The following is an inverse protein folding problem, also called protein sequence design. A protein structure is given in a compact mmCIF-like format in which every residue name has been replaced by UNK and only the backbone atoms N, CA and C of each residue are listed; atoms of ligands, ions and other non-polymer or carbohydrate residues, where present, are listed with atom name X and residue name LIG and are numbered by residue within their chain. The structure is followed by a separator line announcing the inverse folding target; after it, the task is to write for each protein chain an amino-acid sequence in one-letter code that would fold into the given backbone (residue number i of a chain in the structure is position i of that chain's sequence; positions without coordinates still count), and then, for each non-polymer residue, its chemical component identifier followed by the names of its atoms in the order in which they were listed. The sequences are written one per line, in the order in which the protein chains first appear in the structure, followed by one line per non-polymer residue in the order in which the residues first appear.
data_IF_330117407579
#
_entry.id   IF_330117407579
#
_cell.length_a   1.000
_cell.length_b   1.000
_cell.length_c   1.000
_cell.angle_alpha   90.00
_cell.angle_beta   90.00
_cell.angle_gamma   90.00
#
_symmetry.space_group_name_H-M   'P 1'
#
loop_
_entity.id
_entity.type
_entity.pdbx_description
1 polymer ?
#
# COMPACT_ATOMS: atom_id res chain seq x y z
N UNK A 1 24.29 -18.22 8.26
CA UNK A 1 24.30 -17.82 7.28
C UNK A 1 22.95 -16.35 7.79
N UNK A 2 23.45 -14.90 7.24
CA UNK A 2 22.57 -14.05 7.50
C UNK A 2 21.49 -13.49 6.69
N UNK A 3 20.58 -13.25 6.95
CA UNK A 3 19.46 -13.13 5.90
C UNK A 3 19.74 -11.42 5.06
N UNK A 4 20.03 -11.12 4.13
CA UNK A 4 20.36 -9.71 3.63
C UNK A 4 18.50 -9.02 3.98
N UNK A 5 18.53 -7.31 4.38
CA UNK A 5 17.11 -6.68 4.61
C UNK A 5 17.16 -6.18 3.04
N UNK A 6 15.72 -6.42 2.34
CA UNK A 6 14.99 -6.27 1.25
C UNK A 6 14.14 -5.06 2.09
N UNK A 7 14.55 -3.64 2.10
CA UNK A 7 13.55 -3.37 2.69
C UNK A 7 12.32 -3.28 1.63
N UNK A 8 10.78 -3.30 2.21
CA UNK A 8 9.56 -3.38 0.91
C UNK A 8 9.18 -2.06 0.67
N UNK A 9 8.94 -1.88 -0.74
CA UNK A 9 8.19 -0.60 -1.66
C UNK A 9 6.96 -0.72 -1.97
N UNK A 10 6.13 -0.23 -1.16
CA UNK A 10 4.63 0.33 -1.83
C UNK A 10 4.32 0.77 -2.83
N UNK A 11 3.38 0.08 -3.59
CA UNK A 11 2.97 0.99 -4.76
C UNK A 11 1.47 1.15 -4.87
N UNK A 12 1.28 3.04 -4.37
CA UNK A 12 0.46 2.93 -4.31
C UNK A 12 -0.10 4.12 -5.46
N UNK A 13 -1.38 3.60 -5.67
CA UNK A 13 -2.08 3.68 -7.09
C UNK A 13 -3.79 4.36 -6.03
N UNK A 14 -3.93 5.64 -6.86
CA UNK A 14 -4.84 6.81 -6.79
C UNK A 14 -5.89 6.27 -7.87
N UNK A 15 -7.36 6.32 -7.54
CA UNK A 15 -8.45 5.95 -8.35
C UNK A 15 -9.35 7.16 -7.40
N UNK A 16 -10.61 7.54 -9.17
CA UNK A 16 -11.16 8.78 -8.85
C UNK A 16 -10.96 9.97 -9.15
N UNK A 17 -10.54 10.71 -7.93
CA UNK A 17 -10.24 12.24 -7.56
C UNK A 17 -8.31 12.33 -8.13
N UNK A 18 -7.97 11.71 -7.84
CA UNK A 18 -6.41 11.55 -8.11
C UNK A 18 -6.46 10.11 -9.16
N UNK A 19 -7.09 10.02 -10.29
CA UNK A 19 -6.93 9.00 -10.80
C UNK A 19 -5.32 8.87 -11.69
N UNK A 20 -5.11 8.12 -11.96
CA UNK A 20 -3.63 7.96 -12.32
C UNK A 20 -2.56 8.38 -11.66
N UNK A 21 -2.54 9.03 -10.53
CA UNK A 21 -1.52 9.29 -9.12
C UNK A 21 -0.77 7.89 -8.37
N UNK A 22 0.20 7.87 -9.12
CA UNK A 22 1.40 6.58 -9.15
C UNK A 22 2.59 7.28 -7.84
N UNK A 23 2.52 6.43 -6.53
CA UNK A 23 3.15 6.75 -5.39
C UNK A 23 4.41 5.84 -4.99
N UNK A 24 5.59 5.71 -4.72
CA UNK A 24 6.38 4.69 -4.50
C UNK A 24 7.23 4.96 -3.27
N UNK A 25 6.78 4.29 -2.16
CA UNK A 25 7.42 4.71 -0.92
C UNK A 25 7.61 3.50 0.03
N UNK A 26 8.86 3.69 0.54
CA UNK A 26 9.31 2.58 1.46
C UNK A 26 8.44 2.09 2.20
N UNK A 27 8.96 1.28 3.15
CA UNK A 27 8.36 0.35 4.31
C UNK A 27 8.86 0.85 5.78
N UNK A 28 7.86 1.48 6.50
CA UNK A 28 8.59 1.32 7.74
C UNK A 28 9.21 0.86 8.61
N UNK A 29 10.32 0.87 9.36
CA UNK A 29 10.91 -0.02 10.14
C UNK A 29 10.16 0.16 11.49
N UNK A 30 10.12 -0.91 12.16
CA UNK A 30 9.19 -1.38 13.56
C UNK A 30 9.35 -0.40 14.53
N UNK A 31 10.41 0.28 14.62
CA UNK A 31 10.60 1.35 15.70
C UNK A 31 10.27 2.41 15.30
N UNK A 32 9.69 2.65 13.66
CA UNK A 32 8.81 3.76 13.11
C UNK A 32 7.89 3.94 13.01
N UNK A 33 7.34 2.28 13.15
CA UNK A 33 6.04 2.16 12.99
C UNK A 33 5.36 2.24 14.01
N UNK A 34 6.32 2.27 15.56
CA UNK A 34 6.04 2.30 16.88
C UNK A 34 5.82 4.05 17.29
N UNK A 35 6.66 4.39 17.01
CA UNK A 35 6.80 6.21 16.84
C UNK A 35 5.60 6.57 16.30
N UNK A 36 5.35 6.36 15.01
CA UNK A 36 4.43 6.88 14.21
C UNK A 36 2.69 6.88 14.84
N UNK A 37 2.49 5.88 15.35
CA UNK A 37 1.17 4.99 16.12
C UNK A 37 0.81 6.18 17.38
N UNK A 38 2.19 6.07 18.10
CA UNK A 38 2.13 6.76 19.43
C UNK A 38 2.13 8.60 18.83
N UNK A 39 2.74 9.24 17.88
CA UNK A 39 2.58 10.34 17.23
C UNK A 39 1.12 10.89 16.66
N UNK A 40 0.61 9.96 16.07
CA UNK A 40 -0.64 9.86 15.46
C UNK A 40 -2.11 10.26 16.47
N UNK A 41 -1.65 9.31 17.82
CA UNK A 41 -2.59 9.31 18.56
C UNK A 41 -3.12 10.79 19.81
N UNK A 42 -2.12 11.59 19.32
CA UNK A 42 -2.19 12.91 19.93
C UNK A 42 -2.79 14.33 19.10
N UNK A 43 -2.79 13.92 17.76
CA UNK A 43 -3.99 14.52 16.96
C UNK A 43 -3.57 15.42 16.59
N UNK A 44 -2.30 15.93 17.24
CA UNK A 44 -1.65 18.12 17.17
C UNK A 44 -1.21 18.16 16.10
N UNK A 45 -1.02 19.65 15.78
CA UNK A 45 -0.20 20.21 14.59
C UNK A 45 0.98 19.45 14.15
N UNK A 46 1.58 19.21 15.47
CA UNK A 46 2.90 18.36 15.10
C UNK A 46 3.32 17.21 14.65
N UNK A 47 1.75 15.95 14.99
CA UNK A 47 2.38 15.21 14.10
C UNK A 47 1.76 14.79 12.72
N UNK A 48 0.67 15.96 12.24
CA UNK A 48 0.81 16.42 11.39
C UNK A 48 2.26 16.27 10.21
N UNK A 49 3.04 17.57 10.38
CA UNK A 49 4.14 17.95 10.61
C UNK A 49 5.31 16.71 10.24
N UNK A 50 5.48 15.91 11.50
CA UNK A 50 5.91 14.89 11.42
C UNK A 50 5.88 13.47 10.22
N UNK A 51 4.21 13.32 9.69
CA UNK A 51 4.05 12.60 9.37
C UNK A 51 4.15 13.05 7.50
N UNK A 52 4.39 14.16 7.25
CA UNK A 52 4.96 15.13 6.31
C UNK A 52 6.71 14.91 6.12
N UNK A 53 6.86 14.83 7.32
CA UNK A 53 8.89 14.43 7.09
C UNK A 53 9.15 12.85 7.13
N UNK A 54 8.38 12.50 7.55
CA UNK A 54 8.72 11.02 7.19
C UNK A 54 8.23 10.42 5.85
N UNK A 55 7.16 10.69 5.54
CA UNK A 55 6.95 10.62 3.71
C UNK A 55 7.89 11.17 2.94
N UNK A 56 8.29 12.21 3.33
CA UNK A 56 9.51 12.67 2.63
C UNK A 56 10.62 12.46 2.70
N UNK A 57 11.20 11.47 3.50
CA UNK A 57 12.46 10.92 3.48
C UNK A 57 12.20 9.28 3.42
N UNK A 58 10.92 8.86 2.87
CA UNK A 58 10.11 7.39 2.56
C UNK A 58 9.93 7.46 1.03
N UNK A 59 9.56 8.38 0.39
CA UNK A 59 9.34 8.70 -0.77
C UNK A 59 10.28 8.44 -1.87
N UNK A 60 10.40 7.29 -2.44
CA UNK A 60 11.03 6.74 -3.58
C UNK A 60 11.04 7.86 -5.20
N UNK A 61 9.98 8.06 -5.31
CA UNK A 61 9.47 8.15 -6.60
C UNK A 61 7.83 8.61 -6.45
N UNK A 62 7.48 9.35 -7.64
CA UNK A 62 5.79 9.74 -7.57
C UNK A 62 5.79 10.12 -9.29
N UNK A 63 4.77 9.88 -9.87
CA UNK A 63 4.43 10.94 -11.19
C UNK A 63 4.04 12.17 -10.95
N UNK A 64 4.26 12.81 -9.97
CA UNK A 64 3.35 14.26 -9.66
C UNK A 64 4.16 15.54 -10.71
N UNK A 65 3.45 15.71 -11.70
CA UNK A 65 3.69 17.17 -12.33
C UNK A 65 3.11 18.46 -12.41
N UNK A 66 3.97 19.51 -11.88
CA UNK A 66 3.43 20.75 -12.09
C UNK A 66 2.94 21.22 -13.09
N UNK A 67 2.02 22.69 -12.64
CA UNK A 67 1.41 23.05 -14.00
C UNK A 67 1.76 23.27 -14.93
N UNK A 68 3.21 23.81 -14.97
CA UNK A 68 3.84 23.71 -16.59
C UNK A 68 4.57 22.43 -16.67
N UNK A 69 4.20 21.11 -16.36
CA UNK A 69 4.57 19.74 -16.59
C UNK A 69 5.99 19.30 -16.29
N UNK A 70 6.33 19.52 -15.22
CA UNK A 70 7.35 19.60 -14.92
C UNK A 70 7.77 18.40 -14.11
N UNK A 71 8.35 17.73 -13.28
CA UNK A 71 8.13 16.68 -12.53
C UNK A 71 8.46 17.32 -11.18
N UNK A 72 7.51 17.05 -10.60
CA UNK A 72 7.77 17.45 -8.87
C UNK A 72 8.75 16.83 -8.21
N UNK A 73 9.67 17.20 -7.76
CA UNK A 73 10.70 16.17 -7.06
C UNK A 73 10.30 15.66 -5.79
N UNK A 74 10.30 14.44 -4.93
CA UNK A 74 10.15 13.87 -3.95
C UNK A 74 10.38 14.69 -2.70
N UNK A 75 10.83 15.94 -2.66
CA UNK A 75 10.99 16.71 -1.58
C UNK A 75 10.32 17.14 -0.33
N UNK A 76 10.52 17.28 0.47
CA UNK A 76 9.89 17.91 1.71
C UNK A 76 9.25 19.58 1.15
N UNK A 77 10.18 20.32 0.77
CA UNK A 77 9.63 21.64 0.31
C UNK A 77 8.48 21.31 -1.08
N UNK A 78 8.76 20.15 -1.70
CA UNK A 78 7.74 19.92 -2.69
C UNK A 78 6.04 19.62 -1.72
N UNK A 79 6.58 19.03 -1.26
CA UNK A 79 5.35 17.89 -0.42
C UNK A 79 4.19 19.05 0.20
N UNK A 80 5.30 20.19 0.99
CA UNK A 80 4.56 21.16 1.63
C UNK A 80 4.33 22.37 0.48
N UNK A 81 4.18 22.16 -0.38
CA UNK A 81 3.95 23.07 -1.28
C UNK A 81 2.42 22.74 -2.08
N UNK A 82 2.23 21.68 -2.34
CA UNK A 82 1.10 20.87 -2.62
C UNK A 82 0.08 21.22 -1.92
N UNK A 83 -1.40 20.02 -2.16
CA UNK A 83 -2.05 20.40 -1.53
C UNK A 83 -2.90 19.24 -0.59
N UNK A 84 -3.09 20.56 0.48
CA UNK A 84 -3.10 19.13 1.85
C UNK A 84 -4.07 17.87 1.59
N UNK A 85 -5.16 18.15 0.93
CA UNK A 85 -6.14 16.83 0.78
C UNK A 85 -5.53 15.85 0.13
N UNK A 86 -4.38 16.06 -0.92
CA UNK A 86 -3.93 14.93 -1.82
C UNK A 86 -2.65 14.19 -0.52
N UNK A 87 -1.92 15.37 -0.24
CA UNK A 87 -1.03 14.35 0.72
C UNK A 87 -1.31 13.86 1.87
N UNK A 88 -2.05 14.65 2.48
CA UNK A 88 -3.15 13.31 3.26
C UNK A 88 -3.96 12.12 3.13
N UNK A 89 -4.48 12.17 1.95
CA UNK A 89 -4.59 10.85 1.35
C UNK A 89 -3.49 10.43 0.88
N UNK A 90 -2.60 10.83 0.69
CA UNK A 90 -1.50 9.88 0.31
C UNK A 90 -0.75 8.79 1.76
N UNK A 91 -0.43 10.14 2.82
CA UNK A 91 -0.06 9.73 4.18
C UNK A 91 -1.08 8.62 4.40
N UNK A 92 -2.13 8.43 4.36
CA UNK A 92 -3.53 7.50 4.40
C UNK A 92 -3.47 6.13 4.16
N UNK A 93 -3.25 6.18 2.68
CA UNK A 93 -3.22 5.31 2.07
C UNK A 93 -1.62 4.63 2.32
N UNK A 94 -0.55 4.83 2.65
CA UNK A 94 0.60 4.66 2.82
C UNK A 94 0.80 3.99 4.04
N UNK A 95 -0.38 4.65 5.38
CA UNK A 95 -0.18 3.85 6.95
C UNK A 95 -0.92 3.02 6.85
N UNK A 96 -2.16 2.94 6.12
CA UNK A 96 -3.21 1.63 5.63
C UNK A 96 -2.29 0.51 5.17
N UNK A 97 -1.47 0.66 3.99
CA UNK A 97 -0.46 -0.01 3.50
C UNK A 97 0.40 -1.14 4.34
N UNK A 98 1.24 0.05 5.24
CA UNK A 98 2.15 -0.55 6.13
C UNK A 98 1.46 -1.09 7.51
N UNK A 99 0.02 -0.64 8.06
CA UNK A 99 -0.95 -1.35 9.27
C UNK A 99 -0.77 -2.65 8.63
N UNK A 100 -0.92 -3.35 7.30
CA UNK A 100 -1.17 -4.73 6.85
C UNK A 100 -3.05 -4.13 6.45
N UNK A 101 -3.42 -3.41 6.57
CA UNK A 101 -4.54 -3.27 6.19
C UNK A 101 -4.75 -3.22 4.52
N UNK A 102 -5.15 -4.32 3.90
CA UNK A 102 -4.80 -4.20 2.69
C UNK A 102 -5.67 -2.83 1.86
N UNK A 103 -4.77 -2.20 0.94
CA UNK A 103 -5.18 -1.35 0.53
C UNK A 103 -6.24 -1.66 -0.51
N UNK A 104 -7.91 -1.49 -0.77
CA UNK A 104 -8.86 -1.93 -1.78
C UNK A 104 -7.79 -2.41 -2.59
N UNK A 105 -8.36 -3.85 -2.73
CA UNK A 105 -7.56 -4.48 -3.82
C UNK A 105 -7.69 -4.30 -5.54
N UNK A 106 -6.80 -3.69 -6.18
CA UNK A 106 -7.30 -3.53 -7.08
C UNK A 106 -7.79 -4.65 -8.27
N UNK A 107 -9.09 -4.76 -7.74
CA UNK A 107 -9.95 -5.65 -9.10
C UNK A 107 -9.70 -7.11 -8.30
N UNK A 108 -10.59 -8.32 -8.71
CA UNK A 108 -10.75 -9.28 -8.87
C UNK A 108 -9.43 -9.63 -9.97
N UNK A 109 -9.01 -10.34 -9.41
CA UNK A 109 -8.19 -11.34 -10.93
C UNK A 109 -8.80 -11.64 -11.60
N UNK A 110 -8.84 -11.58 -12.84
CA UNK A 110 -9.94 -12.36 -13.97
C UNK A 110 -9.53 -13.69 -13.47
N UNK A 111 -10.89 -13.95 -13.63
CA UNK A 111 -11.17 -15.47 -12.73
C UNK A 111 -10.46 -16.65 -13.41
N UNK A 112 -9.61 -17.36 -12.86
CA UNK A 112 -9.06 -18.56 -13.19
C UNK A 112 -9.55 -19.16 -14.10
N UNK A 113 -8.88 -18.92 -15.37
CA UNK A 113 -9.87 -19.81 -16.44
C UNK A 113 -10.27 -21.25 -16.44
N UNK A 114 -11.32 -21.31 -15.85
CA UNK A 114 -12.01 -23.06 -15.38
C UNK A 114 -10.99 -24.25 -16.01
N UNK A 115 -10.07 -24.76 -15.31
CA UNK A 115 -9.94 -25.62 -14.93
C UNK A 115 -11.06 -26.90 -15.25
N UNK A 116 -11.25 -27.59 -16.32
CA UNK A 116 -11.93 -28.56 -16.54
C UNK A 116 -11.84 -29.80 -15.68
N UNK A 117 -11.79 -29.58 -14.53
CA UNK A 117 -11.93 -31.00 -13.66
C UNK A 117 -13.06 -31.95 -14.38
N UNK A 118 -12.25 -32.89 -15.10
CA UNK A 118 -12.94 -34.05 -15.51
C UNK A 118 -13.71 -34.50 -14.40
N UNK A 119 -14.72 -34.63 -14.36
CA UNK A 119 -15.48 -35.36 -13.50
C UNK A 119 -15.34 -36.60 -13.42
N UNK A 120 -14.59 -36.81 -12.20
CA UNK A 120 -14.33 -38.48 -11.94
C UNK A 120 -15.57 -39.17 -11.74
N UNK A 121 -17.04 -40.24 -11.88
CA UNK A 121 -17.47 -40.83 -11.50
C UNK A 121 -16.89 -40.92 -10.52
N UNK A 122 -17.79 -40.65 -9.45
CA UNK A 122 -17.51 -41.53 -7.82
C UNK A 122 -18.17 -43.05 -7.87
N UNK A 123 -17.32 -44.16 -8.10
CA UNK A 123 -17.87 -45.42 -8.11
C UNK A 123 -18.04 -45.67 -6.45
N UNK A 124 -19.74 -46.18 -6.06
CA UNK A 124 -20.02 -46.49 -4.77
C UNK A 124 -19.16 -47.40 -4.30
N UNK A 125 -18.84 -47.06 -3.18
CA UNK A 125 -18.19 -48.49 -1.93
C UNK A 125 -18.96 -49.61 -1.38
N UNK A 126 -18.19 -50.38 -2.05
CA UNK A 126 -19.10 -51.81 -1.63
C UNK A 126 -19.53 -51.89 -0.09
N UNK A 127 -20.03 -52.09 0.11
CA UNK A 127 -20.24 -52.99 2.02
C UNK A 127 -20.24 -54.25 2.05
N UNK A 128 -18.73 -54.78 2.16
CA UNK A 128 -18.53 -55.58 2.68
C UNK A 128 -19.22 -55.86 4.34
N UNK A 129 -20.06 -56.67 4.32
CA UNK A 129 -20.74 -57.55 5.72
C UNK A 129 -20.76 -59.05 5.44
N UNK A 130 -19.69 -59.10 6.01
CA UNK A 130 -19.65 -60.89 6.12
C UNK A 130 -21.18 -61.75 6.85
N UNK A 131 -21.62 -63.17 5.93
CA UNK A 131 -21.66 -64.01 7.09
C UNK A 131 -22.12 -65.41 5.85
#
# INVERSE_FOLDING_TARGET
MGYKRNPKVYHLKFEGEYDGLEVRVRSLSMGQLIAARTDNDDGGRDGTEAMVELLAERLVDWNLEDEDGAPVPPTLDAIKGEDHDMIMAIITQWTNAVAGVPAPLEQPSPAGETSPVASIPTEALSPSLAS
#
